data_IF_575000229448
#
_entry.id   IF_575000229448
#
_cell.length_a   1.000
_cell.length_b   1.000
_cell.length_c   1.000
_cell.angle_alpha   90.00
_cell.angle_beta   90.00
_cell.angle_gamma   90.00
#
_symmetry.space_group_name_H-M   'P 1'
#
loop_
_entity.id
_entity.type
_entity.pdbx_description
1 polymer ?
#
# COMPACT_ATOMS: atom_id res chain seq x y z
N UNK A 1 5.21 19.21 -2.48
CA UNK A 1 5.89 17.39 -2.03
C UNK A 1 5.27 16.63 -0.58
N UNK A 2 3.91 16.13 -0.75
CA UNK A 2 3.45 15.34 0.26
C UNK A 2 4.13 14.49 0.74
N UNK A 3 4.12 15.20 1.88
CA UNK A 3 5.14 13.99 3.31
C UNK A 3 4.59 12.89 3.55
N UNK A 4 5.06 11.76 2.99
CA UNK A 4 4.53 10.80 3.14
C UNK A 4 4.96 9.86 4.42
N UNK A 5 3.49 10.12 5.29
CA UNK A 5 3.69 9.99 6.95
C UNK A 5 3.95 7.82 6.94
N UNK A 6 5.02 7.69 8.08
CA UNK A 6 5.05 6.29 7.52
C UNK A 6 3.66 5.15 8.12
N UNK A 7 3.15 4.77 7.07
CA UNK A 7 1.46 4.51 7.42
C UNK A 7 1.94 2.41 7.93
N UNK A 8 1.64 2.24 9.53
CA UNK A 8 1.96 1.02 9.56
C UNK A 8 0.83 0.22 8.92
N UNK A 9 0.79 -1.22 8.81
CA UNK A 9 0.34 -2.15 7.84
C UNK A 9 -1.28 -2.14 8.69
N UNK A 10 -1.88 -1.42 9.47
CA UNK A 10 -3.53 -1.99 9.82
C UNK A 10 -3.92 -0.27 8.82
N UNK A 11 -3.01 0.54 8.84
CA UNK A 11 -3.31 2.05 8.53
C UNK A 11 -3.19 2.09 7.01
N UNK A 12 -2.20 1.27 5.99
CA UNK A 12 -2.52 0.96 4.57
C UNK A 12 -3.37 -0.04 4.32
N UNK A 13 -3.97 -1.69 4.88
CA UNK A 13 -5.16 -1.62 4.38
C UNK A 13 -6.45 -1.28 4.45
N UNK A 14 -6.38 -0.30 5.73
CA UNK A 14 -7.66 0.80 5.49
C UNK A 14 -7.77 1.69 4.81
N UNK A 15 -6.47 2.43 4.10
CA UNK A 15 -6.27 3.33 3.04
C UNK A 15 -6.84 2.12 1.77
N UNK A 16 -6.14 0.96 1.46
CA UNK A 16 -6.63 0.32 0.38
C UNK A 16 -7.92 0.08 0.64
N UNK A 17 -8.94 -0.67 1.42
CA UNK A 17 -10.26 -0.48 1.37
C UNK A 17 -11.50 0.82 1.62
N UNK A 18 -10.67 1.93 1.71
CA UNK A 18 -11.34 3.07 1.43
C UNK A 18 -11.45 3.50 -0.19
N UNK A 19 -10.51 3.27 -0.82
CA UNK A 19 -9.96 3.56 -1.80
C UNK A 19 -10.45 3.12 -3.11
N UNK A 20 -10.96 1.84 -1.86
CA UNK A 20 -11.53 0.43 -3.10
C UNK A 20 -10.59 0.06 -3.84
N UNK A 21 -9.09 0.12 -3.56
CA UNK A 21 -7.89 -0.48 -4.13
C UNK A 21 -7.28 -2.07 -3.47
N UNK A 22 -7.98 -3.24 -4.83
CA UNK A 22 -7.15 -4.13 -4.62
C UNK A 22 -5.71 -4.34 -4.44
N UNK A 23 -5.55 -5.49 -3.32
CA UNK A 23 -3.74 -5.54 -3.27
C UNK A 23 -3.53 -6.29 -4.70
N UNK A 24 -4.18 -6.51 -5.91
CA UNK A 24 -3.76 -7.26 -7.11
C UNK A 24 -3.31 -5.97 -7.86
N UNK A 25 -4.35 -4.53 -8.06
CA UNK A 25 -3.38 -3.67 -8.34
C UNK A 25 -2.16 -3.35 -7.98
N UNK A 26 -2.27 -2.80 -6.56
CA UNK A 26 -0.70 -2.80 -5.76
C UNK A 26 0.17 -3.82 -6.25
N UNK A 27 -0.12 -5.10 -6.04
CA UNK A 27 0.69 -5.73 -6.58
C UNK A 27 1.49 -5.62 -8.48
N UNK A 28 0.75 -5.58 -9.00
CA UNK A 28 0.85 -5.28 -10.17
C UNK A 28 1.67 -3.53 -10.32
N UNK A 29 1.64 -2.81 -9.92
CA UNK A 29 1.78 -1.62 -9.72
C UNK A 29 3.08 -1.32 -9.27
N UNK A 30 3.53 -1.98 -8.40
CA UNK A 30 4.72 -2.49 -6.97
C UNK A 30 5.81 -3.84 -8.27
N UNK A 31 5.18 -4.24 -8.88
CA UNK A 31 5.43 -5.86 -9.91
C UNK A 31 6.01 -6.45 -8.95
N UNK A 32 5.71 -6.90 -8.28
CA UNK A 32 5.84 -7.57 -6.62
C UNK A 32 4.83 -8.88 -6.54
N UNK A 33 5.20 -10.21 -5.94
CA UNK A 33 3.95 -10.89 -5.96
C UNK A 33 2.94 -10.64 -4.42
N UNK A 34 1.76 -11.20 -4.99
CA UNK A 34 0.63 -10.45 -4.07
C UNK A 34 0.90 -10.87 -2.63
N UNK A 35 1.48 -11.41 -1.85
CA UNK A 35 1.70 -12.08 -1.22
C UNK A 35 2.81 -10.97 -0.10
N UNK A 36 3.17 -10.57 -0.85
CA UNK A 36 4.31 -8.96 0.13
C UNK A 36 3.46 -8.16 0.01
N UNK A 37 2.20 -7.89 -0.55
CA UNK A 37 1.19 -6.76 -0.24
C UNK A 37 0.61 -7.04 0.57
N UNK A 38 -0.12 -8.07 1.16
CA UNK A 38 -0.85 -9.46 2.32
C UNK A 38 0.73 -8.85 3.46
N UNK A 39 1.43 -9.76 3.51
CA UNK A 39 2.80 -9.56 4.47
C UNK A 39 3.10 -7.91 4.79
N UNK A 40 2.61 -6.97 3.81
CA UNK A 40 3.07 -5.68 4.20
C UNK A 40 2.04 -4.88 5.01
N UNK A 41 0.86 -5.30 4.85
CA UNK A 41 -0.86 -5.27 5.76
C UNK A 41 -0.23 -5.61 7.46
N UNK A 42 0.43 -6.32 7.65
CA UNK A 42 1.15 -7.04 8.94
C UNK A 42 2.38 -6.25 9.51
N UNK A 43 3.27 -5.74 8.55
CA UNK A 43 4.40 -5.20 9.31
C UNK A 43 4.21 -3.69 9.99
N UNK A 44 4.75 -3.46 11.47
CA UNK A 44 4.58 -2.37 11.80
C UNK A 44 5.11 -1.01 10.60
N UNK A 45 6.12 -1.05 10.08
CA UNK A 45 6.26 -0.13 8.51
C UNK A 45 6.05 -0.27 7.56
N UNK A 46 5.14 0.08 6.82
CA UNK A 46 4.76 0.16 5.19
C UNK A 46 6.01 0.04 4.37
N UNK A 47 6.52 -0.69 3.53
CA UNK A 47 7.88 -0.13 2.66
C UNK A 47 7.04 1.02 1.87
N UNK A 48 7.97 2.36 1.47
CA UNK A 48 7.26 3.78 1.41
C UNK A 48 6.63 3.13 -0.62
N UNK A 49 7.28 2.47 -1.41
CA UNK A 49 7.20 1.97 -2.51
C UNK A 49 5.84 2.16 -2.77
N UNK A 50 5.09 0.89 -1.33
CA UNK A 50 3.73 0.91 -1.73
C UNK A 50 2.63 1.71 -1.10
N UNK A 51 3.08 2.75 -0.45
CA UNK A 51 2.22 3.97 -0.45
C UNK A 51 2.61 4.73 -1.50
N UNK A 52 3.64 4.79 -1.62
CA UNK A 52 3.98 6.06 -2.86
C UNK A 52 2.55 5.12 -4.30
N UNK A 53 3.18 3.68 -5.15
CA UNK A 53 2.13 2.97 -5.59
C UNK A 53 0.21 3.09 -4.94
N UNK A 54 -0.13 3.32 -3.62
CA UNK A 54 -1.46 3.22 -3.20
C UNK A 54 -1.57 4.93 -3.09
N UNK A 55 -0.96 5.49 -3.13
CA UNK A 55 -1.63 7.54 -3.38
C UNK A 55 -1.22 7.76 -5.01
N UNK A 56 -0.64 7.08 -5.68
CA UNK A 56 -0.58 7.10 -6.84
C UNK A 56 -2.03 7.04 -7.79
N UNK A 57 -2.65 5.18 -7.57
CA UNK A 57 -3.57 4.63 -7.69
C UNK A 57 -5.04 5.21 -7.11
N UNK A 58 -5.06 6.28 -6.39
CA UNK A 58 -6.17 7.02 -4.91
C UNK A 58 -5.97 8.81 -6.27
N UNK A 59 -6.00 8.48 -7.39
CA UNK A 59 -6.30 9.85 -7.84
C UNK A 59 -7.83 9.81 -8.68
#
# INVERSE_FOLDING_TARGET
MAAIIPINGKQFSRKMRQQGIPASILAMRCSCPIDKIYAAQKLDRVPRRYIEALQQLAV
#
